data_IF_311259602778
#
_entry.id   IF_311259602778
#
_cell.length_a   1.000
_cell.length_b   1.000
_cell.length_c   1.000
_cell.angle_alpha   90.00
_cell.angle_beta   90.00
_cell.angle_gamma   90.00
#
_symmetry.space_group_name_H-M   'P 1'
#
loop_
_entity.id
_entity.type
_entity.pdbx_description
1 polymer ?
#
# COMPACT_ATOMS: atom_id res chain seq x y z
N UNK A 1 9.31 -16.81 -17.83
CA UNK A 1 7.88 -17.61 -18.49
C UNK A 1 7.25 -19.00 -17.55
N UNK A 2 7.96 -19.26 -16.12
CA UNK A 2 7.29 -20.30 -16.22
C UNK A 2 6.34 -19.49 -15.35
N UNK A 3 6.22 -18.61 -14.19
CA UNK A 3 4.96 -18.18 -13.49
C UNK A 3 3.71 -18.08 -14.40
N UNK A 4 3.95 -17.18 -15.61
CA UNK A 4 2.96 -17.28 -16.30
C UNK A 4 2.19 -18.19 -16.52
N UNK A 5 2.52 -19.86 -16.52
CA UNK A 5 1.94 -21.08 -17.29
C UNK A 5 1.15 -21.35 -16.01
N UNK A 6 1.93 -20.93 -14.89
CA UNK A 6 0.93 -21.76 -13.25
C UNK A 6 -0.09 -21.42 -12.75
N UNK A 7 0.08 -19.72 -13.35
CA UNK A 7 -1.68 -19.22 -13.41
C UNK A 7 -2.43 -19.37 -14.43
N UNK A 8 -2.14 -20.05 -15.57
CA UNK A 8 -2.85 -19.81 -16.75
C UNK A 8 -4.49 -21.19 -16.43
N UNK A 9 -4.49 -21.69 -15.03
CA UNK A 9 -5.50 -22.77 -14.82
C UNK A 9 -6.14 -22.92 -13.88
N UNK A 10 -5.55 -21.51 -13.06
CA UNK A 10 -6.25 -20.96 -11.68
C UNK A 10 -6.21 -19.43 -12.13
N UNK A 11 -7.62 -18.92 -12.27
CA UNK A 11 -7.57 -17.29 -12.26
C UNK A 11 -7.25 -16.39 -10.88
N UNK A 12 -6.63 -17.27 -10.32
CA UNK A 12 -5.80 -16.99 -8.69
C UNK A 12 -6.07 -15.02 -8.68
N UNK A 13 -7.42 -15.22 -8.35
CA UNK A 13 -7.88 -14.03 -7.29
C UNK A 13 -8.87 -12.85 -8.11
N UNK A 14 -8.40 -12.96 -9.64
CA UNK A 14 -9.18 -12.47 -10.71
C UNK A 14 -10.68 -12.56 -10.58
N UNK A 15 -11.42 -11.01 -10.73
CA UNK A 15 -12.70 -11.59 -10.48
C UNK A 15 -13.41 -12.31 -11.82
N UNK A 16 -12.88 -11.85 -12.79
CA UNK A 16 -12.97 -11.86 -14.77
C UNK A 16 -11.55 -12.60 -15.31
N UNK A 17 -10.90 -12.92 -14.07
CA UNK A 17 -10.05 -14.08 -15.23
C UNK A 17 -8.85 -13.07 -15.89
N UNK A 18 -9.14 -12.14 -15.96
CA UNK A 18 -8.14 -11.09 -16.70
C UNK A 18 -6.73 -10.32 -15.47
N UNK A 19 -5.72 -10.71 -16.07
CA UNK A 19 -4.28 -10.24 -14.94
C UNK A 19 -4.33 -8.75 -15.67
N UNK A 20 -3.95 -7.82 -14.84
CA UNK A 20 -3.45 -6.27 -14.83
C UNK A 20 -1.86 -7.10 -14.40
N UNK A 21 -0.98 -5.59 -14.93
CA UNK A 21 0.06 -5.92 -14.59
C UNK A 21 0.37 -4.78 -13.28
N UNK A 22 1.45 -4.73 -13.31
CA UNK A 22 1.72 -3.75 -11.55
C UNK A 22 1.80 -1.83 -12.66
N UNK A 23 1.86 -1.98 -13.82
CA UNK A 23 2.11 -0.68 -14.29
C UNK A 23 0.84 -0.30 -14.76
N UNK A 24 -0.40 -1.09 -15.09
CA UNK A 24 -2.03 -1.00 -15.16
C UNK A 24 -2.14 -1.31 -13.87
N UNK A 25 -2.72 -1.77 -13.25
CA UNK A 25 -2.92 -1.51 -11.36
C UNK A 25 -2.36 -0.06 -11.16
N UNK A 26 -1.04 0.75 -11.57
CA UNK A 26 -0.86 2.02 -11.38
C UNK A 26 -1.47 3.34 -11.95
N UNK A 27 -1.28 2.51 -12.88
CA UNK A 27 -2.13 3.84 -14.20
C UNK A 27 -3.57 4.46 -14.03
N UNK A 28 -4.19 3.01 -13.21
CA UNK A 28 -6.01 3.34 -13.25
C UNK A 28 -5.95 3.70 -11.62
N UNK A 29 -5.31 3.85 -11.47
CA UNK A 29 -5.23 4.42 -9.56
C UNK A 29 -5.96 6.47 -9.94
N UNK A 30 -5.68 6.72 -10.93
CA UNK A 30 -6.10 8.09 -11.14
C UNK A 30 -8.37 8.16 -11.25
N UNK A 31 -7.72 6.54 -11.54
CA UNK A 31 -9.88 6.78 -11.87
C UNK A 31 -10.83 6.16 -10.63
N UNK A 32 -10.15 6.37 -9.31
CA UNK A 32 -10.06 5.90 -8.28
C UNK A 32 -10.38 7.34 -7.11
N UNK A 33 -11.18 8.62 -7.81
CA UNK A 33 -10.95 9.61 -7.08
C UNK A 33 -11.54 9.74 -5.22
N UNK A 34 -12.66 9.00 -5.09
CA UNK A 34 -12.93 8.41 -3.53
C UNK A 34 -12.33 7.25 -2.91
N UNK A 35 -10.94 7.02 -3.02
CA UNK A 35 -10.08 6.27 -2.81
C UNK A 35 -8.95 6.95 -2.10
N UNK A 36 -8.42 7.13 -0.87
CA UNK A 36 -7.40 7.30 -0.05
C UNK A 36 -5.83 6.59 0.05
N UNK A 37 -5.11 6.82 -0.04
CA UNK A 37 -3.89 6.38 0.85
C UNK A 37 -2.94 6.26 1.79
N UNK A 38 -3.02 6.24 2.86
CA UNK A 38 -1.67 6.39 3.90
C UNK A 38 -0.55 5.90 4.28
N UNK A 39 0.41 6.10 4.51
CA UNK A 39 1.98 5.21 4.77
C UNK A 39 2.28 5.35 5.82
N UNK A 40 2.35 4.69 7.23
CA UNK A 40 2.73 5.05 7.91
C UNK A 40 4.59 4.64 8.26
N UNK A 41 5.21 5.46 8.44
CA UNK A 41 6.65 5.11 8.66
C UNK A 41 6.86 4.16 9.59
N UNK A 42 8.48 3.44 9.19
CA UNK A 42 8.79 2.10 10.48
C UNK A 42 9.40 3.33 11.41
N UNK A 43 9.64 2.59 12.61
CA UNK A 43 10.26 2.92 13.77
C UNK A 43 10.16 2.22 15.03
N UNK A 44 10.30 1.04 14.76
CA UNK A 44 10.43 -0.03 16.03
C UNK A 44 11.82 0.32 16.50
N UNK A 45 12.81 1.32 16.23
CA UNK A 45 13.76 1.45 16.85
C UNK A 45 13.49 2.38 18.59
N UNK A 46 12.56 2.14 19.00
CA UNK A 46 12.06 3.51 19.92
C UNK A 46 12.73 2.56 21.51
N UNK A 47 13.21 3.29 22.28
CA UNK A 47 13.92 2.83 23.88
C UNK A 47 12.26 3.55 24.06
N UNK A 48 11.63 4.23 24.06
CA UNK A 48 11.14 5.38 24.76
C UNK A 48 8.91 5.14 23.89
N UNK A 49 8.38 5.09 24.67
CA UNK A 49 6.37 5.39 24.31
C UNK A 49 6.50 6.46 22.72
N UNK A 50 6.46 6.22 21.63
CA UNK A 50 6.16 7.10 20.92
C UNK A 50 5.00 8.02 21.02
N UNK A 51 4.59 8.90 21.18
CA UNK A 51 3.55 9.82 21.08
C UNK A 51 2.52 9.35 19.45
N UNK A 52 1.40 9.77 19.65
CA UNK A 52 1.01 9.04 18.36
C UNK A 52 1.18 10.13 16.64
N UNK A 53 1.51 9.15 15.72
CA UNK A 53 2.49 9.49 14.70
C UNK A 53 3.74 10.60 15.31
N UNK A 54 4.14 10.70 16.35
CA UNK A 54 4.94 12.05 16.03
C UNK A 54 6.23 11.47 16.42
N UNK A 55 7.78 12.01 15.69
CA UNK A 55 9.17 12.03 15.83
C UNK A 55 9.57 11.44 17.56
N UNK A 56 10.15 10.34 17.14
CA UNK A 56 10.87 10.43 19.05
C UNK A 56 11.95 11.82 18.96
N UNK A 57 11.69 12.28 20.28
CA UNK A 57 12.46 13.00 20.99
C UNK A 57 13.78 13.10 20.93
N UNK A 58 14.79 12.37 20.37
CA UNK A 58 15.83 11.62 19.44
C UNK A 58 15.76 11.54 18.21
N UNK A 59 14.95 11.89 17.47
CA UNK A 59 14.75 11.53 15.92
C UNK A 59 13.75 11.66 15.48
N UNK A 60 13.87 12.83 14.30
CA UNK A 60 13.06 14.37 14.12
C UNK A 60 12.47 13.69 12.57
N UNK A 61 12.83 12.21 12.14
CA UNK A 61 12.28 11.82 11.06
C UNK A 61 10.94 11.67 11.02
N UNK A 62 9.66 11.92 10.38
CA UNK A 62 8.38 11.99 10.36
C UNK A 62 7.84 10.34 10.69
N UNK A 63 7.13 10.23 11.65
CA UNK A 63 6.19 8.31 11.57
C UNK A 63 5.24 8.75 10.09
N UNK A 64 5.00 9.25 9.70
CA UNK A 64 4.30 9.50 7.95
C UNK A 64 5.21 9.41 6.99
N UNK A 65 5.66 8.25 6.45
CA UNK A 65 6.08 8.04 5.16
C UNK A 65 5.03 9.06 4.07
N UNK A 66 4.24 8.97 4.07
CA UNK A 66 3.15 9.43 3.02
C UNK A 66 1.46 9.67 3.60
N UNK A 67 1.24 11.00 4.04
CA UNK A 67 0.11 11.30 4.22
C UNK A 67 -1.06 10.69 3.15
N UNK A 68 -2.22 11.48 3.88
CA UNK A 68 -3.51 11.04 3.10
C UNK A 68 -3.45 12.21 1.75
N UNK A 69 -3.25 10.65 0.82
CA UNK A 69 -3.27 11.71 -0.65
C UNK A 69 -4.66 10.62 -1.32
N UNK A 70 -5.16 11.14 -2.01
CA UNK A 70 -6.20 10.71 -3.68
C UNK A 70 -5.15 9.77 -4.56
N UNK A 71 -5.88 8.45 -4.22
CA UNK A 71 -4.88 7.41 -5.52
C UNK A 71 -4.69 8.28 -6.70
N UNK A 72 -2.92 7.59 -6.65
CA UNK A 72 -2.74 8.61 -7.87
C UNK A 72 -1.68 7.79 -8.74
N UNK A 73 -1.38 7.42 -9.88
CA UNK A 73 0.05 6.77 -10.07
C UNK A 73 1.30 6.97 -9.27
N UNK A 74 1.29 8.10 -8.94
CA UNK A 74 2.47 8.87 -7.95
C UNK A 74 2.53 8.58 -6.39
N UNK A 75 1.23 8.33 -5.65
CA UNK A 75 0.96 8.03 -4.50
C UNK A 75 0.76 6.54 -4.63
N UNK A 76 1.00 5.70 -5.70
CA UNK A 76 0.90 3.82 -5.50
C UNK A 76 2.21 3.67 -5.75
N UNK A 77 2.51 4.18 -6.59
CA UNK A 77 3.73 3.26 -7.61
C UNK A 77 5.21 4.15 -8.09
N UNK A 78 5.02 5.52 -7.83
CA UNK A 78 6.46 6.30 -7.99
C UNK A 78 7.31 6.69 -6.92
N UNK A 79 7.18 7.00 -5.26
CA UNK A 79 7.63 8.06 -4.67
C UNK A 79 8.19 6.16 -3.73
N UNK A 80 9.40 6.40 -3.20
CA UNK A 80 10.09 5.34 -2.27
C UNK A 80 9.47 5.68 -1.22
N UNK A 81 8.72 4.28 -0.72
CA UNK A 81 8.12 4.63 0.79
C UNK A 81 9.06 4.20 1.56
N UNK A 82 8.44 4.21 3.23
CA UNK A 82 9.75 3.95 4.31
C UNK A 82 10.40 2.59 4.30
N UNK A 83 10.03 1.94 3.72
CA UNK A 83 11.18 1.01 3.31
C UNK A 83 12.18 1.09 2.11
N UNK A 84 12.26 2.21 1.73
CA UNK A 84 13.37 2.82 0.26
C UNK A 84 12.72 1.73 -0.69
N UNK A 85 11.78 0.70 -0.79
CA UNK A 85 11.34 0.34 -1.63
C UNK A 85 10.43 0.60 -2.77
N UNK A 86 9.87 1.76 -2.51
CA UNK A 86 9.35 2.61 -3.47
C UNK A 86 7.94 2.47 -4.03
N UNK A 87 6.90 1.54 -3.16
CA UNK A 87 5.69 1.72 -3.86
C UNK A 87 4.61 1.29 -2.20
N UNK A 88 3.49 1.63 -2.22
CA UNK A 88 2.05 1.10 -1.77
C UNK A 88 1.97 -0.43 -1.94
N UNK A 89 1.26 -0.89 -0.53
CA UNK A 89 1.37 -2.45 -0.71
C UNK A 89 0.17 -2.86 -1.79
N UNK A 90 1.02 -3.56 -2.93
CA UNK A 90 -0.22 -4.04 -3.68
C UNK A 90 -1.42 -4.82 -3.62
N UNK A 91 -1.39 -5.48 -2.10
CA UNK A 91 -2.70 -6.11 -1.68
C UNK A 91 -3.53 -5.09 -1.34
N UNK A 92 -2.87 -4.35 -0.54
CA UNK A 92 -3.95 -3.25 0.00
C UNK A 92 -4.88 -2.60 -0.67
N UNK A 93 -4.15 -2.19 -2.44
CA UNK A 93 -4.12 -1.32 -3.46
C UNK A 93 -5.89 -2.13 -4.44
N UNK A 94 -5.27 -3.53 -4.72
CA UNK A 94 -6.06 -4.22 -5.59
C UNK A 94 -7.42 -4.59 -4.57
N UNK A 95 -7.07 -4.77 -3.18
CA UNK A 95 -8.12 -5.23 -2.29
C UNK A 95 -9.43 -3.64 -2.57
N UNK A 96 -8.82 -2.69 -2.21
CA UNK A 96 -9.43 -1.68 -2.21
C UNK A 96 -10.06 -1.52 -3.26
N UNK A 97 -9.34 -1.37 -4.39
CA UNK A 97 -10.30 -1.27 -5.78
C UNK A 97 -11.37 -2.13 -6.08
N UNK A 98 -11.16 -3.54 -5.57
CA UNK A 98 -12.21 -4.27 -6.12
C UNK A 98 -13.62 -4.24 -4.98
N UNK A 99 -12.95 -3.94 -3.67
CA UNK A 99 -13.87 -3.37 -2.61
C UNK A 99 -14.84 -1.79 -3.03
N UNK A 100 -13.99 -1.20 -3.75
CA UNK A 100 -14.82 0.24 -4.05
C UNK A 100 -15.59 0.01 -5.23
N UNK A 101 -14.95 -1.01 -6.09
CA UNK A 101 -16.10 -1.62 -7.39
C UNK A 101 -17.41 -1.83 -7.06
N UNK A 102 -17.22 -3.05 -5.70
CA UNK A 102 -18.34 -3.57 -5.22
C UNK A 102 -19.63 -2.94 -4.65
N UNK A 103 -19.32 -2.55 -3.34
CA UNK A 103 -19.61 -0.79 -2.53
C UNK A 103 -20.15 0.10 -3.03
N UNK A 104 -19.02 1.06 -3.58
CA UNK A 104 -18.85 2.42 -4.35
C UNK A 104 -19.23 3.03 -2.68
N UNK A 105 -18.31 3.25 -2.03
CA UNK A 105 -17.86 3.72 -0.90
C UNK A 105 -16.95 4.47 -0.78
N UNK A 106 -16.44 5.61 -0.05
CA UNK A 106 -15.18 6.14 0.16
C UNK A 106 -14.68 5.14 1.05
N UNK A 107 -13.22 4.72 0.46
CA UNK A 107 -12.18 3.80 1.25
C UNK A 107 -11.11 4.75 1.47
N UNK A 108 -10.95 4.33 2.96
CA UNK A 108 -9.19 4.79 3.17
C UNK A 108 -9.05 3.68 3.45
N UNK A 109 -7.01 3.16 2.57
CA UNK A 109 -6.56 2.05 2.59
C UNK A 109 -5.31 2.92 3.66
N UNK A 110 -4.62 2.16 4.51
CA UNK A 110 -3.84 2.19 5.33
C UNK A 110 -2.54 1.23 5.12
N UNK A 111 -1.37 1.60 5.02
CA UNK A 111 -0.28 0.89 5.13
C UNK A 111 0.82 0.99 6.23
N UNK A 112 1.14 0.13 7.06
CA UNK A 112 1.81 0.29 8.17
C UNK A 112 2.30 -1.27 8.40
N UNK A 113 2.58 -2.03 7.56
CA UNK A 113 3.18 -3.25 7.31
C UNK A 113 4.84 -3.40 7.00
N UNK A 114 5.81 -4.01 7.80
CA UNK A 114 7.14 -3.64 8.02
C UNK A 114 7.68 -5.37 7.45
N UNK A 115 8.46 -5.57 6.81
CA UNK A 115 9.29 -6.85 6.55
C UNK A 115 10.02 -7.21 7.64
N UNK A 116 10.34 -8.18 8.19
CA UNK A 116 11.44 -8.92 9.25
C UNK A 116 11.06 -8.24 10.08
N UNK A 117 9.84 -7.95 10.94
CA UNK A 117 9.28 -7.57 12.39
C UNK A 117 9.04 -9.08 12.52
N UNK A 118 8.93 -9.48 14.25
CA UNK A 118 8.36 -10.73 15.06
C UNK A 118 7.20 -10.29 15.17
N UNK A 119 6.47 -11.47 15.31
CA UNK A 119 4.67 -11.05 15.69
C UNK A 119 4.71 -10.57 17.21
N UNK A 120 5.70 -11.03 17.64
CA UNK A 120 6.09 -10.62 19.08
C UNK A 120 6.43 -9.27 19.16
N UNK A 121 6.63 -8.05 18.29
CA UNK A 121 7.25 -7.18 18.78
C UNK A 121 5.53 -6.19 18.05
#
# INVERSE_FOLDING_TARGET
QKIAQAYRNDPGASPNGTYITAEQGIAVAAHYPHVRVFVVGCHHDCPDPIPDFYPSVNDSRQCIAHGWAQASPSSIGSEPDVMGSGKFSATCWYFGMELYDKIQVPIGLVHSSYGGTGIED
#
